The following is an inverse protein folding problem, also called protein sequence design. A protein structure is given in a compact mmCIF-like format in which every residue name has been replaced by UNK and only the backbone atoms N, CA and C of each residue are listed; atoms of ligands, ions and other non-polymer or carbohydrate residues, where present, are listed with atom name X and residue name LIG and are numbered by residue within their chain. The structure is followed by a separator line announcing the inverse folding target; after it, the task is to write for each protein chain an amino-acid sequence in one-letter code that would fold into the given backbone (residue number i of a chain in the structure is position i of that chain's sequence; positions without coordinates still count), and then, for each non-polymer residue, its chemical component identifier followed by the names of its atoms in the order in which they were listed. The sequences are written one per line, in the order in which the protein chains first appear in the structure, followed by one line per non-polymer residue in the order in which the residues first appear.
data_IF_959436254697
#
_entry.id   IF_959436254697
#
_cell.length_a   1.000
_cell.length_b   1.000
_cell.length_c   1.000
_cell.angle_alpha   90.00
_cell.angle_beta   90.00
_cell.angle_gamma   90.00
#
_symmetry.space_group_name_H-M   'P 1'
#
loop_
_entity.id
_entity.type
_entity.pdbx_description
1 polymer ?
#
# COMPACT_ATOMS: atom_id res chain seq x y z
N UNK A 1 -54.30 -28.22 -34.99
CA UNK A 1 -53.88 -28.36 -34.06
C UNK A 1 -51.92 -27.29 -34.09
N UNK A 2 -51.77 -27.09 -33.50
CA UNK A 2 -50.21 -26.10 -33.45
C UNK A 2 -49.48 -26.32 -34.71
N UNK A 3 -49.05 -24.78 -35.24
CA UNK A 3 -47.75 -24.63 -35.86
C UNK A 3 -46.55 -23.79 -34.94
N UNK A 4 -45.60 -24.60 -35.09
CA UNK A 4 -44.40 -24.61 -34.33
C UNK A 4 -43.95 -22.97 -34.62
N UNK A 5 -43.45 -22.93 -33.84
CA UNK A 5 -43.08 -21.32 -33.48
C UNK A 5 -41.75 -20.50 -34.46
N UNK A 6 -41.77 -19.53 -34.97
CA UNK A 6 -40.41 -19.47 -35.35
C UNK A 6 -39.57 -19.05 -34.73
N UNK A 7 -37.95 -19.32 -35.26
CA UNK A 7 -37.09 -19.21 -34.23
C UNK A 7 -36.52 -17.54 -34.52
N UNK A 8 -36.83 -17.06 -33.24
CA UNK A 8 -36.46 -15.38 -33.23
C UNK A 8 -35.11 -15.39 -33.38
N UNK A 9 -34.27 -15.08 -34.38
CA UNK A 9 -33.33 -14.58 -34.35
C UNK A 9 -32.78 -13.31 -34.09
N UNK A 10 -31.74 -13.43 -32.80
CA UNK A 10 -31.62 -12.30 -31.92
C UNK A 10 -30.92 -11.17 -33.03
N UNK A 11 -30.86 -9.99 -33.05
CA UNK A 11 -30.71 -9.08 -33.55
C UNK A 11 -29.47 -8.30 -32.81
N UNK A 12 -28.43 -9.01 -33.81
CA UNK A 12 -27.36 -7.96 -32.69
C UNK A 12 -26.84 -7.03 -33.08
N UNK A 13 -27.11 -6.03 -33.85
CA UNK A 13 -27.32 -4.37 -33.88
C UNK A 13 -28.68 -3.99 -32.94
N UNK A 14 -29.19 -4.43 -32.88
CA UNK A 14 -29.89 -3.91 -31.61
C UNK A 14 -29.73 -4.00 -30.49
N UNK A 15 -29.05 -5.39 -30.31
CA UNK A 15 -28.02 -5.85 -29.08
C UNK A 15 -27.12 -4.75 -28.83
N UNK A 16 -26.20 -4.24 -29.95
CA UNK A 16 -25.46 -3.52 -29.24
C UNK A 16 -25.59 -2.04 -29.50
N UNK A 17 -26.67 -1.31 -29.95
CA UNK A 17 -27.67 -0.67 -29.94
C UNK A 17 -27.57 -0.07 -28.33
N UNK A 18 -28.70 -1.04 -27.82
CA UNK A 18 -29.38 -0.86 -26.18
C UNK A 18 -28.29 -1.21 -25.40
N UNK A 19 -27.38 -2.14 -25.72
CA UNK A 19 -26.63 -2.89 -24.37
C UNK A 19 -25.32 -1.88 -24.31
N UNK A 20 -24.51 -1.30 -25.22
CA UNK A 20 -23.56 -0.55 -25.54
C UNK A 20 -23.29 0.63 -25.14
N UNK A 21 -23.20 1.20 -24.06
CA UNK A 21 -23.21 2.13 -23.35
C UNK A 21 -22.21 3.53 -24.45
N UNK A 22 -23.20 4.50 -24.63
CA UNK A 22 -22.47 5.59 -25.68
C UNK A 22 -22.65 6.35 -24.60
N UNK A 23 -21.44 6.85 -24.08
CA UNK A 23 -20.82 8.15 -23.30
C UNK A 23 -21.35 9.66 -23.93
N UNK A 24 -21.93 10.64 -23.77
CA UNK A 24 -21.82 11.96 -24.51
C UNK A 24 -21.10 12.46 -23.25
N UNK A 25 -19.71 13.11 -24.02
CA UNK A 25 -18.70 13.95 -23.01
C UNK A 25 -19.20 15.12 -22.40
N UNK A 26 -19.62 15.74 -21.16
CA UNK A 26 -19.82 17.33 -21.31
C UNK A 26 -18.27 17.75 -20.67
N UNK A 27 -18.57 19.02 -21.81
CA UNK A 27 -17.31 20.18 -21.52
C UNK A 27 -18.07 20.50 -19.78
N UNK A 28 -16.58 20.23 -18.92
CA UNK A 28 -16.95 21.41 -17.93
C UNK A 28 -15.86 22.79 -18.84
N UNK A 29 -16.89 23.47 -18.81
CA UNK A 29 -16.49 25.28 -19.10
C UNK A 29 -16.18 25.79 -17.44
N UNK A 30 -14.82 25.87 -16.88
CA UNK A 30 -15.03 26.03 -15.63
C UNK A 30 -14.77 27.86 -15.65
N UNK A 31 -15.87 28.53 -16.32
CA UNK A 31 -15.69 29.82 -15.67
C UNK A 31 -14.92 30.77 -14.71
N UNK A 32 -13.66 31.37 -14.26
CA UNK A 32 -13.13 32.63 -14.02
C UNK A 32 -13.39 33.49 -14.31
N UNK A 33 -14.37 34.10 -12.80
CA UNK A 33 -14.93 35.50 -13.03
C UNK A 33 -13.85 36.57 -12.13
N UNK A 34 -12.87 37.50 -13.09
CA UNK A 34 -12.55 38.57 -13.29
C UNK A 34 -12.76 39.62 -13.94
N UNK A 35 -13.69 40.61 -13.12
CA UNK A 35 -12.91 42.42 -13.88
C UNK A 35 -13.66 42.73 -15.12
N UNK A 36 -14.89 43.58 -14.61
CA UNK A 36 -15.05 45.44 -15.03
C UNK A 36 -16.08 45.34 -16.26
N UNK A 37 -16.79 45.90 -16.57
CA UNK A 37 -17.46 46.49 -17.35
C UNK A 37 -17.00 47.40 -18.07
N UNK A 38 -17.29 47.07 -19.89
CA UNK A 38 -16.80 48.31 -20.48
C UNK A 38 -16.93 47.54 -21.88
N UNK A 39 -18.73 47.94 -22.34
CA UNK A 39 -18.92 47.83 -23.84
C UNK A 39 -18.66 48.99 -24.69
N UNK A 40 -19.02 49.09 -25.90
CA UNK A 40 -18.82 47.75 -27.14
C UNK A 40 -18.38 48.53 -28.48
N UNK A 41 -17.99 47.34 -29.26
CA UNK A 41 -18.34 47.35 -30.73
C UNK A 41 -18.67 46.17 -31.55
N UNK A 42 -19.19 46.57 -32.65
CA UNK A 42 -19.95 45.32 -33.36
C UNK A 42 -18.76 44.83 -34.43
N UNK A 43 -19.04 43.88 -35.00
CA UNK A 43 -18.59 43.40 -36.77
C UNK A 43 -18.53 42.18 -36.58
N UNK A 44 -19.99 41.63 -37.38
CA UNK A 44 -19.70 40.11 -38.07
C UNK A 44 -19.15 39.49 -38.40
N UNK A 45 -18.66 38.19 -38.75
CA UNK A 45 -18.84 37.62 -39.84
C UNK A 45 -18.72 35.63 -39.32
N UNK A 46 -19.72 35.43 -40.60
CA UNK A 46 -19.79 33.97 -40.12
C UNK A 46 -18.62 33.33 -40.26
N UNK A 47 -19.14 32.00 -39.61
CA UNK A 47 -18.02 30.79 -39.87
C UNK A 47 -18.46 29.47 -39.78
N UNK A 48 -18.49 28.68 -40.03
CA UNK A 48 -19.45 27.26 -39.76
C UNK A 48 -18.24 26.62 -38.98
N UNK A 49 -19.03 25.86 -38.09
CA UNK A 49 -18.44 25.52 -36.66
C UNK A 49 -18.59 24.01 -37.30
N UNK A 50 -17.12 23.91 -38.09
CA UNK A 50 -16.82 21.95 -38.07
C UNK A 50 -17.09 21.19 -36.90
N UNK A 51 -18.07 20.51 -35.99
CA UNK A 51 -18.43 19.89 -35.00
C UNK A 51 -17.19 18.53 -34.96
N UNK A 52 -15.98 18.76 -34.93
CA UNK A 52 -15.23 17.98 -34.89
C UNK A 52 -15.85 16.83 -33.86
N UNK A 53 -16.52 15.19 -34.59
CA UNK A 53 -16.99 14.57 -34.14
C UNK A 53 -16.11 13.66 -32.85
N UNK A 54 -16.63 13.63 -31.58
CA UNK A 54 -14.98 13.30 -30.76
C UNK A 54 -15.53 11.61 -31.11
N UNK A 55 -14.54 11.21 -30.97
CA UNK A 55 -14.98 9.29 -31.65
C UNK A 55 -15.30 8.96 -30.56
N UNK A 56 -16.37 8.37 -30.61
CA UNK A 56 -16.79 7.54 -29.73
C UNK A 56 -16.07 6.00 -28.81
N UNK A 57 -16.00 5.82 -27.93
CA UNK A 57 -14.60 5.12 -27.65
C UNK A 57 -15.68 3.66 -26.97
N UNK A 58 -15.44 2.49 -27.60
CA UNK A 58 -16.21 1.44 -26.94
C UNK A 58 -15.59 0.84 -25.56
N UNK A 59 -16.57 0.25 -24.19
CA UNK A 59 -16.05 0.40 -23.21
C UNK A 59 -16.57 -1.46 -23.16
N UNK A 60 -15.71 -2.38 -22.75
CA UNK A 60 -15.88 -3.86 -23.04
C UNK A 60 -15.85 -4.17 -21.15
N UNK A 61 -15.20 -3.46 -20.70
CA UNK A 61 -15.33 -3.49 -19.45
C UNK A 61 -16.06 -2.95 -18.84
N UNK A 62 -16.89 -3.57 -17.69
CA UNK A 62 -17.89 -3.09 -16.59
C UNK A 62 -17.55 -1.96 -16.28
N UNK A 63 -19.19 -0.82 -16.07
CA UNK A 63 -18.62 0.19 -15.64
C UNK A 63 -17.51 0.76 -14.77
N UNK A 64 -17.96 0.19 -13.39
CA UNK A 64 -17.24 0.57 -12.35
C UNK A 64 -15.63 0.19 -12.10
N UNK A 65 -15.66 -1.39 -12.94
CA UNK A 65 -13.99 -1.76 -13.23
C UNK A 65 -13.23 -0.70 -13.70
N UNK A 66 -14.19 -0.33 -15.14
CA UNK A 66 -13.04 0.50 -15.79
C UNK A 66 -12.92 2.13 -15.21
N UNK A 67 -14.19 2.62 -14.25
CA UNK A 67 -13.62 3.84 -13.84
C UNK A 67 -12.86 3.68 -12.34
N UNK A 68 -12.74 2.54 -11.48
CA UNK A 68 -11.92 2.58 -10.85
C UNK A 68 -10.28 2.70 -11.40
N UNK A 69 -10.41 1.36 -12.35
CA UNK A 69 -8.91 1.61 -13.00
C UNK A 69 -8.47 2.60 -13.76
N UNK A 70 -9.62 3.32 -14.33
CA UNK A 70 -9.69 5.28 -15.03
C UNK A 70 -9.08 5.91 -13.67
N UNK A 71 -8.95 5.89 -12.37
CA UNK A 71 -9.06 6.53 -11.08
C UNK A 71 -7.38 6.43 -10.86
N UNK A 72 -7.51 5.54 -10.74
CA UNK A 72 -5.59 4.31 -10.35
C UNK A 72 -4.41 5.46 -11.97
N UNK A 73 -5.27 5.00 -13.04
CA UNK A 73 -4.39 5.63 -13.94
C UNK A 73 -4.32 7.42 -13.57
N UNK A 74 -5.13 7.90 -13.46
CA UNK A 74 -5.21 9.46 -13.14
C UNK A 74 -4.15 9.75 -12.07
N UNK A 75 -3.80 9.04 -11.14
CA UNK A 75 -2.42 9.08 -10.29
C UNK A 75 -1.06 9.33 -11.29
N UNK A 76 -0.86 8.65 -12.29
CA UNK A 76 0.21 8.52 -13.10
C UNK A 76 0.25 9.33 -14.11
N UNK A 77 1.66 10.20 -13.86
CA UNK A 77 1.61 11.20 -14.52
C UNK A 77 2.50 11.43 -16.07
N UNK A 78 2.23 9.86 -16.41
CA UNK A 78 2.97 9.57 -18.15
C UNK A 78 1.41 8.63 -18.93
N UNK A 79 2.33 8.03 -19.78
CA UNK A 79 1.56 7.73 -21.05
C UNK A 79 1.38 6.26 -20.42
N UNK A 80 0.44 5.33 -21.23
CA UNK A 80 0.09 4.01 -20.69
C UNK A 80 1.55 3.30 -20.81
N UNK A 81 2.35 3.51 -22.35
CA UNK A 81 2.93 2.88 -22.94
C UNK A 81 4.68 3.07 -21.73
N UNK A 82 4.89 4.39 -21.28
CA UNK A 82 5.86 4.76 -20.40
C UNK A 82 5.38 4.04 -19.32
N UNK A 83 4.28 3.65 -18.27
CA UNK A 83 3.90 2.85 -17.38
C UNK A 83 4.34 1.14 -17.82
N UNK A 84 4.08 0.62 -18.54
CA UNK A 84 4.49 -0.61 -19.54
C UNK A 84 5.78 -0.83 -19.52
N UNK A 85 6.59 0.11 -20.25
CA UNK A 85 8.26 0.24 -20.29
C UNK A 85 8.70 -0.18 -18.50
N UNK A 86 8.01 0.53 -17.79
CA UNK A 86 8.86 1.33 -16.89
C UNK A 86 8.55 -0.21 -15.74
N UNK A 87 7.30 -1.03 -15.59
CA UNK A 87 7.39 -2.26 -15.57
C UNK A 87 8.28 -3.52 -16.13
N UNK A 88 8.35 -3.49 -17.41
CA UNK A 88 9.11 -3.93 -17.52
C UNK A 88 10.79 -3.79 -17.24
N UNK A 89 11.07 -2.46 -17.32
CA UNK A 89 12.57 -2.52 -16.98
C UNK A 89 13.11 -2.16 -15.09
N UNK A 90 11.95 -2.38 -14.45
CA UNK A 90 11.86 -1.91 -13.25
C UNK A 90 12.27 -0.90 -12.73
N UNK A 91 11.43 0.34 -13.73
CA UNK A 91 12.48 1.51 -13.72
C UNK A 91 11.78 2.62 -12.41
N UNK A 92 12.63 2.53 -10.93
CA UNK A 92 12.26 3.31 -9.96
C UNK A 92 12.33 4.76 -10.05
N UNK A 93 12.50 5.71 -11.09
CA UNK A 93 12.81 6.72 -11.20
C UNK A 93 10.53 7.30 -11.39
N UNK A 94 10.02 6.53 -12.39
CA UNK A 94 8.89 6.42 -12.87
C UNK A 94 7.91 5.74 -12.04
N UNK A 95 8.06 4.65 -11.14
CA UNK A 95 7.15 3.79 -10.18
C UNK A 95 7.30 3.69 -8.87
N UNK A 96 6.64 4.20 -8.09
CA UNK A 96 6.77 4.31 -7.04
C UNK A 96 6.59 3.01 -5.92
N UNK A 97 6.73 2.36 -4.95
CA UNK A 97 6.12 0.94 -4.37
C UNK A 97 4.67 1.73 -4.21
N UNK A 98 3.75 2.79 -3.91
CA UNK A 98 2.47 2.70 -3.94
C UNK A 98 1.50 2.72 -5.35
N UNK A 99 2.46 2.92 -6.37
CA UNK A 99 2.02 2.78 -7.72
C UNK A 99 2.44 1.13 -8.41
N UNK A 100 3.29 0.47 -7.51
CA UNK A 100 3.25 -0.68 -8.31
C UNK A 100 2.51 -1.73 -7.11
N UNK A 101 2.08 -1.27 -6.35
CA UNK A 101 0.76 -2.21 -5.16
C UNK A 101 -0.50 -1.76 -5.90
N UNK A 102 -0.61 -0.24 -6.09
CA UNK A 102 -1.69 -0.34 -7.21
C UNK A 102 -1.85 -0.93 -8.44
N UNK A 103 -0.98 -1.20 -8.89
CA UNK A 103 -1.22 -1.81 -10.21
C UNK A 103 -1.06 -3.28 -10.53
N UNK A 104 -0.56 -3.66 -8.62
CA UNK A 104 -0.86 -5.19 -8.70
C UNK A 104 -2.58 -5.73 -8.72
N UNK A 105 -3.32 -4.50 -7.52
CA UNK A 105 -4.64 -4.52 -7.72
C UNK A 105 -5.49 -4.60 -8.93
N UNK A 106 -4.81 -4.15 -9.77
CA UNK A 106 -5.96 -3.92 -10.98
C UNK A 106 -5.26 -4.89 -12.47
N UNK A 107 -5.06 -5.99 -12.16
CA UNK A 107 -4.79 -7.14 -13.27
C UNK A 107 -6.02 -7.55 -13.91
N UNK A 108 -5.63 -8.14 -14.74
CA UNK A 108 -6.87 -8.57 -15.87
C UNK A 108 -7.33 -10.18 -15.37
N UNK A 109 -8.78 -10.23 -15.38
CA UNK A 109 -9.08 -11.57 -15.45
C UNK A 109 -8.48 -12.59 -16.27
N UNK A 110 -8.76 -13.88 -16.04
CA UNK A 110 -8.84 -14.41 -17.80
C UNK A 110 -9.55 -14.29 -18.73
N UNK A 111 -11.05 -14.06 -18.00
CA UNK A 111 -12.48 -13.54 -18.46
C UNK A 111 -11.73 -12.52 -19.57
N UNK A 112 -11.47 -11.03 -19.00
CA UNK A 112 -11.23 -9.86 -19.12
C UNK A 112 -10.09 -9.75 -20.40
N UNK A 113 -9.02 -10.87 -20.35
CA UNK A 113 -8.28 -10.67 -21.02
C UNK A 113 -8.98 -11.66 -22.29
N UNK A 114 -9.31 -12.44 -22.34
CA UNK A 114 -10.04 -13.33 -23.91
C UNK A 114 -10.86 -12.02 -24.22
N UNK A 115 -11.77 -11.42 -23.54
CA UNK A 115 -12.91 -10.46 -24.38
C UNK A 115 -11.79 -9.22 -24.85
N UNK A 116 -10.95 -8.92 -24.71
CA UNK A 116 -9.96 -7.81 -25.22
C UNK A 116 -9.05 -8.37 -26.21
N UNK A 117 -8.69 -9.89 -26.25
CA UNK A 117 -8.20 -10.46 -27.22
C UNK A 117 -9.52 -10.52 -28.50
N UNK A 118 -10.64 -11.33 -28.01
CA UNK A 118 -11.52 -11.39 -29.03
C UNK A 118 -11.74 -9.81 -29.85
N UNK A 119 -11.71 -8.81 -29.38
CA UNK A 119 -12.27 -7.08 -30.13
C UNK A 119 -11.21 -7.16 -31.03
N UNK A 120 -12.32 -7.01 -32.22
CA UNK A 120 -11.49 -6.66 -33.79
C UNK A 120 -11.56 -5.38 -34.18
N UNK A 121 -11.79 -4.73 -33.53
CA UNK A 121 -11.98 -3.28 -33.84
C UNK A 121 -10.68 -2.65 -33.49
N UNK A 122 -10.04 -1.21 -33.62
CA UNK A 122 -9.19 -0.22 -33.25
C UNK A 122 -9.08 -0.19 -31.68
N UNK A 123 -7.97 -0.94 -31.26
CA UNK A 123 -7.60 -0.37 -30.01
C UNK A 123 -7.51 0.73 -29.38
N UNK A 124 -7.19 1.99 -30.34
CA UNK A 124 -7.32 3.45 -29.95
C UNK A 124 -9.12 3.61 -30.11
N UNK A 125 -10.06 3.06 -30.25
CA UNK A 125 -11.57 3.37 -29.69
C UNK A 125 -11.89 2.46 -29.02
N UNK A 126 -10.79 1.73 -28.16
CA UNK A 126 -11.17 1.59 -26.68
C UNK A 126 -11.51 2.51 -25.34
N UNK A 127 -11.62 1.90 -24.43
CA UNK A 127 -11.44 3.16 -23.22
C UNK A 127 -10.10 2.72 -22.39
N UNK A 128 -9.73 3.95 -21.84
CA UNK A 128 -8.74 3.80 -20.85
C UNK A 128 -8.20 3.02 -20.47
N UNK A 129 -9.19 1.88 -19.74
CA UNK A 129 -8.66 1.18 -18.90
C UNK A 129 -8.77 -0.27 -19.76
N UNK A 130 -9.27 -0.59 -20.82
CA UNK A 130 -9.16 -1.44 -22.00
C UNK A 130 -7.55 -1.47 -22.68
N UNK A 131 -7.64 -0.02 -22.65
CA UNK A 131 -6.08 0.43 -23.35
C UNK A 131 -4.95 0.03 -22.53
N UNK A 132 -5.27 0.19 -21.34
CA UNK A 132 -4.04 -0.20 -20.17
C UNK A 132 -4.41 -1.58 -20.15
N UNK A 133 -5.18 -2.38 -20.07
CA UNK A 133 -5.01 -4.06 -20.00
C UNK A 133 -4.43 -4.41 -21.63
N UNK A 134 -4.61 -4.11 -22.41
CA UNK A 134 -3.45 -4.42 -23.65
C UNK A 134 -2.37 -3.96 -23.90
N UNK A 135 -1.93 -2.94 -23.25
CA UNK A 135 -0.54 -2.64 -23.01
C UNK A 135 0.13 -3.85 -21.88
N UNK A 136 -0.63 -4.20 -20.49
CA UNK A 136 -0.01 -4.49 -19.60
C UNK A 136 -0.10 -6.48 -20.22
N UNK A 137 -1.07 -6.85 -20.93
CA UNK A 137 -1.11 -7.89 -21.35
C UNK A 137 -0.09 -8.40 -22.50
N UNK A 138 0.65 -7.24 -22.91
CA UNK A 138 1.67 -7.59 -23.60
C UNK A 138 3.47 -7.92 -22.49
N UNK A 139 2.99 -7.63 -21.61
CA UNK A 139 4.02 -7.70 -20.80
C UNK A 139 3.97 -9.03 -20.11
N UNK A 140 5.40 -9.92 -19.81
CA UNK A 140 5.00 -11.75 -19.92
C UNK A 140 5.23 -11.07 -18.53
N UNK A 141 4.43 -12.28 -17.55
CA UNK A 141 4.56 -12.48 -16.48
C UNK A 141 4.68 -11.04 -15.24
N UNK A 142 3.69 -10.28 -15.71
CA UNK A 142 2.77 -8.81 -15.23
C UNK A 142 3.25 -9.23 -13.86
N UNK A 143 2.65 -9.89 -13.28
CA UNK A 143 2.16 -9.64 -11.61
C UNK A 143 3.72 -9.96 -10.54
N UNK A 144 4.37 -11.23 -11.33
CA UNK A 144 5.54 -11.51 -10.89
C UNK A 144 6.40 -10.13 -10.99
N UNK A 145 6.80 -9.95 -12.15
CA UNK A 145 7.84 -8.53 -12.38
C UNK A 145 7.33 -7.52 -11.23
N UNK A 146 5.66 -7.07 -11.02
CA UNK A 146 5.72 -6.65 -10.40
C UNK A 146 5.78 -6.75 -8.30
N UNK A 147 5.98 -8.01 -8.49
CA UNK A 147 6.62 -8.36 -7.15
C UNK A 147 7.99 -8.16 -7.00
N UNK A 148 9.17 -8.91 -7.74
CA UNK A 148 10.03 -8.58 -7.40
C UNK A 148 10.94 -7.12 -7.34
N UNK A 149 9.99 -6.30 -8.21
CA UNK A 149 9.93 -4.42 -8.57
C UNK A 149 9.87 -4.28 -6.84
N UNK A 150 8.67 -4.57 -6.23
CA UNK A 150 8.51 -4.37 -4.87
C UNK A 150 9.38 -4.90 -3.53
N UNK A 151 9.82 -6.43 -3.93
CA UNK A 151 11.15 -6.95 -3.44
C UNK A 151 12.27 -6.00 -3.56
N UNK A 152 13.02 -6.10 -4.99
CA UNK A 152 14.18 -4.81 -5.14
C UNK A 152 14.23 -3.68 -4.36
N UNK A 153 13.21 -2.47 -4.30
CA UNK A 153 12.62 -1.66 -3.99
C UNK A 153 13.07 -1.42 -2.69
N UNK A 154 12.56 -2.67 -1.93
CA UNK A 154 12.40 -2.54 -0.24
C UNK A 154 13.16 -3.27 0.03
N UNK A 155 14.29 -4.49 -0.36
CA UNK A 155 15.16 -5.03 0.16
C UNK A 155 16.18 -4.43 1.19
N UNK A 156 17.04 -3.12 0.17
CA UNK A 156 18.21 -2.81 1.31
C UNK A 156 17.00 -2.49 2.46
N UNK A 157 16.21 -1.67 2.76
CA UNK A 157 15.67 -0.91 3.79
C UNK A 157 15.63 -2.22 5.03
N UNK A 158 15.19 -3.22 4.43
CA UNK A 158 14.57 -4.66 5.13
C UNK A 158 15.88 -4.97 5.84
N UNK A 159 16.94 -4.99 5.14
CA UNK A 159 17.85 -5.59 5.07
C UNK A 159 18.73 -4.35 6.38
N UNK A 160 18.65 -3.47 6.54
CA UNK A 160 19.29 -2.67 6.89
C UNK A 160 18.61 -2.66 8.54
N UNK A 161 17.12 -2.67 8.48
CA UNK A 161 16.37 -2.41 9.60
C UNK A 161 17.02 -3.91 10.57
N UNK A 162 16.79 -5.47 9.82
CA UNK A 162 17.14 -6.88 10.57
C UNK A 162 18.42 -6.35 11.02
N UNK A 163 19.41 -6.03 10.45
CA UNK A 163 20.81 -6.14 11.00
C UNK A 163 21.23 -4.96 11.69
N UNK A 164 20.55 -3.80 12.08
CA UNK A 164 20.75 -2.55 13.01
C UNK A 164 19.99 -3.19 13.87
N UNK A 165 18.35 -3.97 14.39
CA UNK A 165 18.07 -4.73 15.61
C UNK A 165 18.87 -6.02 16.28
N UNK A 166 19.65 -6.92 15.07
CA UNK A 166 20.30 -7.59 15.57
C UNK A 166 21.82 -7.09 16.29
N UNK A 167 22.40 -6.19 15.51
CA UNK A 167 23.53 -5.37 16.18
C UNK A 167 23.05 -4.82 17.33
N UNK A 168 22.27 -4.08 17.56
CA UNK A 168 21.74 -3.40 18.58
C UNK A 168 21.85 -4.49 19.77
N UNK A 169 21.16 -5.73 19.50
CA UNK A 169 20.59 -6.77 20.31
C UNK A 169 21.78 -7.23 21.48
N UNK A 170 22.50 -7.43 20.25
CA UNK A 170 24.06 -8.38 20.31
C UNK A 170 24.82 -7.28 21.30
N UNK A 171 24.97 -6.02 20.91
CA UNK A 171 25.47 -5.19 21.93
C UNK A 171 25.00 -5.24 23.22
N UNK A 172 23.77 -5.14 23.52
CA UNK A 172 23.19 -5.04 24.69
C UNK A 172 23.55 -6.29 25.40
N UNK A 173 23.33 -7.31 24.55
CA UNK A 173 23.65 -8.67 25.29
C UNK A 173 25.37 -9.01 25.78
N UNK A 174 26.14 -8.49 25.29
CA UNK A 174 27.41 -8.13 25.40
C UNK A 174 27.77 -7.30 26.58
N UNK A 175 26.97 -6.05 26.68
CA UNK A 175 27.29 -4.81 27.74
C UNK A 175 27.07 -5.66 28.95
N UNK A 176 25.59 -6.34 29.10
CA UNK A 176 25.07 -7.05 29.85
C UNK A 176 25.92 -7.70 30.90
N UNK A 177 26.53 -8.87 29.90
CA UNK A 177 27.23 -9.58 30.19
C UNK A 177 28.73 -9.41 31.06
N UNK A 178 29.24 -8.35 30.30
CA UNK A 178 30.70 -8.01 30.74
C UNK A 178 30.27 -6.84 31.74
N UNK A 179 29.03 -6.55 32.33
CA UNK A 179 28.81 -5.60 33.16
C UNK A 179 28.87 -5.80 34.29
N UNK A 180 30.11 -5.68 35.18
CA UNK A 180 30.47 -6.02 36.46
C UNK A 180 29.75 -5.10 37.30
N UNK A 181 29.34 -3.98 37.43
CA UNK A 181 28.28 -3.38 38.43
C UNK A 181 26.88 -4.00 38.06
N UNK A 182 26.74 -4.75 37.54
CA UNK A 182 25.12 -5.39 37.20
C UNK A 182 25.28 -7.10 38.22
N UNK A 183 26.59 -7.52 37.97
CA UNK A 183 26.92 -9.06 38.29
C UNK A 183 27.13 -8.60 39.74
N UNK A 184 27.83 -7.33 40.55
CA UNK A 184 28.01 -7.09 42.14
C UNK A 184 26.51 -6.72 42.24
N UNK A 185 25.54 -5.69 42.06
CA UNK A 185 23.98 -5.55 42.41
C UNK A 185 23.69 -7.03 42.68
N UNK A 186 23.71 -7.73 41.91
CA UNK A 186 23.03 -9.14 41.49
C UNK A 186 23.76 -10.17 42.58
N UNK A 187 24.85 -10.27 42.80
CA UNK A 187 25.42 -11.04 44.19
C UNK A 187 25.16 -10.41 45.50
N UNK A 188 25.17 -8.87 45.60
CA UNK A 188 24.79 -8.50 47.07
C UNK A 188 23.04 -9.08 47.37
N UNK A 189 22.13 -9.26 46.32
CA UNK A 189 20.63 -9.10 46.24
C UNK A 189 20.96 -10.26 46.54
N UNK A 190 21.64 -11.65 46.39
CA UNK A 190 21.36 -12.62 46.48
C UNK A 190 21.66 -13.03 47.97
N UNK A 191 23.23 -12.42 48.31
CA UNK A 191 23.68 -12.84 49.82
C UNK A 191 22.68 -11.84 50.79
N UNK A 192 21.79 -10.82 50.54
CA UNK A 192 20.70 -10.30 51.20
C UNK A 192 19.42 -11.40 51.40
N UNK A 193 19.02 -11.48 50.35
CA UNK A 193 18.22 -12.46 50.10
C UNK A 193 18.05 -14.27 50.59
N UNK A 194 19.50 -14.24 50.65
CA UNK A 194 19.92 -16.03 51.39
C UNK A 194 19.49 -15.74 52.69
N UNK A 195 20.35 -14.17 53.24
CA UNK A 195 20.62 -13.56 54.57
C UNK A 195 19.11 -13.51 55.09
N UNK A 196 18.13 -12.84 54.53
CA UNK A 196 16.51 -12.63 54.87
C UNK A 196 15.66 -13.71 54.96
N UNK A 197 16.16 -14.76 54.24
CA UNK A 197 15.69 -16.25 53.92
C UNK A 197 16.12 -17.33 54.83
N UNK A 198 16.69 -17.32 55.75
CA UNK A 198 17.46 -17.99 56.40
C UNK A 198 16.77 -18.98 57.01
N UNK A 199 16.85 -20.41 57.04
CA UNK A 199 16.24 -21.32 57.66
C UNK A 199 14.52 -21.36 56.67
N UNK A 200 14.15 -20.62 55.79
CA UNK A 200 13.29 -21.14 54.64
C UNK A 200 13.86 -22.23 53.90
N UNK A 201 12.89 -22.15 52.79
CA UNK A 201 12.88 -23.49 51.50
C UNK A 201 13.61 -22.44 50.58
N UNK A 202 14.24 -21.26 50.84
CA UNK A 202 13.84 -20.27 49.72
C UNK A 202 15.61 -19.17 50.65
N UNK A 203 15.79 -19.85 51.47
CA UNK A 203 17.58 -20.09 52.06
C UNK A 203 18.54 -20.42 51.01
N UNK A 204 19.68 -20.18 51.46
CA UNK A 204 20.76 -20.73 50.38
C UNK A 204 20.64 -21.04 49.11
N UNK A 205 20.02 -20.35 48.35
CA UNK A 205 19.57 -20.21 46.38
C UNK A 205 21.63 -19.69 45.93
N UNK A 206 21.18 -20.58 44.90
CA UNK A 206 22.41 -20.33 44.03
C UNK A 206 22.32 -19.10 42.72
N UNK A 207 20.89 -18.75 43.18
CA UNK A 207 20.63 -17.71 42.12
C UNK A 207 18.90 -17.66 41.94
N UNK A 208 18.94 -16.02 41.77
CA UNK A 208 17.52 -16.09 41.43
C UNK A 208 16.78 -15.72 39.59
N UNK A 209 15.54 -15.57 39.33
CA UNK A 209 15.57 -15.04 38.47
C UNK A 209 15.00 -13.42 38.05
N UNK A 210 15.86 -12.94 37.22
CA UNK A 210 15.72 -11.38 36.89
C UNK A 210 14.59 -10.70 37.10
N UNK A 211 13.05 -11.33 37.03
CA UNK A 211 12.10 -10.85 37.53
C UNK A 211 11.88 -10.24 39.02
N UNK A 212 12.88 -11.02 39.55
CA UNK A 212 12.55 -10.37 41.25
C UNK A 212 13.15 -9.39 41.39
N UNK A 213 13.96 -8.82 40.85
CA UNK A 213 14.43 -7.16 40.42
C UNK A 213 12.96 -6.33 40.83
N UNK A 214 11.94 -6.47 40.45
CA UNK A 214 10.90 -5.71 40.24
C UNK A 214 10.34 -5.94 41.38
N UNK A 215 10.74 -6.93 41.97
CA UNK A 215 9.98 -7.09 43.85
C UNK A 215 11.32 -6.62 44.94
N UNK A 216 12.11 -6.68 44.13
CA UNK A 216 13.45 -5.38 45.19
C UNK A 216 13.21 -4.43 45.31
N UNK A 217 12.74 -3.66 44.37
CA UNK A 217 11.99 -1.90 44.37
C UNK A 217 11.06 -1.97 45.40
N UNK A 218 10.41 -2.96 45.47
CA UNK A 218 9.04 -2.68 46.10
C UNK A 218 9.41 -3.13 47.75
N UNK A 219 10.26 -3.87 47.93
CA UNK A 219 10.64 -4.07 49.37
C UNK A 219 10.84 -3.07 50.34
N UNK A 220 10.39 -2.76 51.40
CA UNK A 220 10.36 -1.75 51.96
C UNK A 220 10.90 -2.41 53.27
N UNK A 221 11.37 -1.22 54.11
CA UNK A 221 12.13 -1.00 55.71
C UNK A 221 11.25 -1.13 56.06
N UNK A 222 11.34 -2.18 57.36
CA UNK A 222 10.79 -1.93 58.78
C UNK A 222 11.22 -0.84 59.57
N UNK A 223 12.27 -0.06 59.25
CA UNK A 223 12.50 1.47 59.92
C UNK A 223 12.22 2.65 58.49
N UNK A 224 11.38 3.32 59.26
CA UNK A 224 11.11 4.45 58.62
C UNK A 224 12.19 5.47 59.47
N UNK A 225 13.10 6.16 58.75
CA UNK A 225 14.12 7.30 58.89
C UNK A 225 13.05 8.63 58.85
N UNK A 226 12.66 9.37 59.65
CA UNK A 226 12.47 10.47 59.38
C UNK A 226 11.17 10.48 58.37
N UNK A 227 9.94 9.66 58.62
CA UNK A 227 9.17 9.84 57.33
C UNK A 227 9.43 9.62 56.04
N UNK A 228 10.69 9.16 55.56
CA UNK A 228 10.94 8.62 53.99
C UNK A 228 10.93 7.60 54.56
N UNK A 229 10.14 6.85 53.47
CA UNK A 229 10.26 4.78 53.16
C UNK A 229 11.42 4.69 52.45
N UNK A 230 12.12 4.12 53.21
CA UNK A 230 13.65 3.31 52.66
C UNK A 230 13.01 2.05 51.94
N UNK A 231 13.44 1.70 50.84
CA UNK A 231 13.74 0.97 49.81
C UNK A 231 14.87 -0.25 50.52
N UNK A 232 14.52 -1.45 49.83
CA UNK A 232 16.14 -2.48 49.52
C UNK A 232 16.97 -1.78 48.88
N UNK A 233 16.14 -1.19 47.83
CA UNK A 233 17.34 -0.54 46.20
C UNK A 233 17.99 0.46 47.15
N UNK A 234 17.28 1.59 48.37
CA UNK A 234 18.01 2.68 48.86
C UNK A 234 19.15 1.71 49.67
N UNK A 235 18.77 1.18 49.84
CA UNK A 235 20.40 0.32 50.54
C UNK A 235 21.06 0.15 49.82
N UNK A 236 21.07 -0.76 48.33
CA UNK A 236 22.01 -1.03 47.58
C UNK A 236 22.98 -0.21 47.03
N UNK A 237 22.29 1.38 46.54
CA UNK A 237 23.00 2.03 45.68
C UNK A 237 23.36 3.77 46.84
#
# INVERSE_FOLDING_TARGET
MYRASASAAIDADRLQTLFCIKKRHKSLHRASRTGVDGEPSEAARNGHGDGKKSRQRYSLLDLRRAQNIGIMLSKFRCSLRKIREAVVELDADVLTLDDVASLKQYVPTDEEMEMLRAFDGDARDLGIAERFFLEILSVPRYRERLSVFEFVKSFEDRWQEATSGISTLRLALLELKDCKGLHQVLENLLAIGNFMNFGTSMGNAGGFRLDALEQVSNMRSNVDKDGTVCTLLDYLV
#
